data_IF_068230107446
#
_entry.id   IF_068230107446
#
_cell.length_a   1.000
_cell.length_b   1.000
_cell.length_c   1.000
_cell.angle_alpha   90.00
_cell.angle_beta   90.00
_cell.angle_gamma   90.00
#
_symmetry.space_group_name_H-M   'P 1'
#
loop_
_entity.id
_entity.type
_entity.pdbx_description
1 polymer ?
#
# COMPACT_ATOMS: atom_id res chain seq x y z
N UNK A 1 14.02 12.43 2.82
CA UNK A 1 15.11 11.56 2.15
C UNK A 1 15.65 10.56 2.98
N UNK A 2 14.61 9.36 3.19
CA UNK A 2 14.40 8.41 4.43
C UNK A 2 15.45 7.48 3.63
N UNK A 3 17.08 7.87 4.73
CA UNK A 3 17.94 6.89 4.67
C UNK A 3 17.96 5.64 5.04
N UNK A 4 19.16 4.92 3.97
CA UNK A 4 19.22 3.36 4.36
C UNK A 4 18.88 3.11 6.41
N UNK A 5 19.40 3.58 7.24
CA UNK A 5 19.47 3.76 8.41
C UNK A 5 17.76 3.56 8.59
N UNK A 6 17.08 4.48 8.28
CA UNK A 6 15.85 4.36 8.44
C UNK A 6 14.52 2.55 8.14
N UNK A 7 15.63 1.96 7.06
CA UNK A 7 14.90 0.34 7.18
C UNK A 7 15.78 0.28 8.05
N UNK A 8 16.69 0.06 8.36
CA UNK A 8 17.17 -1.13 9.54
C UNK A 8 16.43 -1.00 10.90
N UNK A 9 15.75 0.33 11.43
CA UNK A 9 14.68 0.70 12.34
C UNK A 9 13.33 0.25 12.20
N UNK A 10 12.64 0.10 10.93
CA UNK A 10 11.36 -0.33 10.32
C UNK A 10 11.57 -1.61 10.09
N UNK A 11 12.33 -2.48 10.36
CA UNK A 11 12.90 -3.51 10.14
C UNK A 11 12.77 -4.47 9.33
N UNK A 12 13.88 -4.76 8.91
CA UNK A 12 13.94 -6.04 7.62
C UNK A 12 13.20 -7.20 7.39
N UNK A 13 13.93 -8.36 6.76
CA UNK A 13 13.50 -9.05 6.70
C UNK A 13 13.07 -10.24 8.03
N UNK A 14 13.93 -9.65 9.06
CA UNK A 14 13.97 -10.67 10.56
C UNK A 14 12.94 -9.98 10.83
N UNK A 15 12.30 -8.91 10.92
CA UNK A 15 10.61 -8.79 11.83
C UNK A 15 9.62 -9.91 10.50
N UNK A 16 9.49 -10.02 9.27
CA UNK A 16 8.61 -10.75 8.27
C UNK A 16 9.03 -12.30 9.40
N UNK A 17 10.07 -12.89 9.24
CA UNK A 17 10.63 -14.18 9.84
C UNK A 17 10.04 -14.08 11.56
N UNK A 18 10.06 -12.99 12.22
CA UNK A 18 9.44 -12.86 13.74
C UNK A 18 7.59 -13.42 13.43
N UNK A 19 7.58 -12.55 12.44
CA UNK A 19 6.03 -12.44 12.16
C UNK A 19 5.37 -13.41 12.08
N UNK A 20 5.96 -14.77 10.92
CA UNK A 20 5.75 -15.68 10.52
C UNK A 20 5.61 -17.19 11.54
N UNK A 21 6.39 -16.37 12.61
CA UNK A 21 6.26 -17.96 13.94
C UNK A 21 5.20 -17.77 14.83
N UNK A 22 3.85 -16.58 13.95
CA UNK A 22 2.90 -16.47 14.69
C UNK A 22 1.30 -16.45 13.78
N UNK A 23 1.70 -16.80 12.39
CA UNK A 23 0.81 -15.89 11.54
C UNK A 23 1.07 -16.49 9.65
N UNK A 24 0.14 -17.22 9.47
CA UNK A 24 0.04 -17.77 8.12
C UNK A 24 -0.48 -16.39 7.34
N UNK A 25 -1.12 -15.81 7.24
CA UNK A 25 -1.79 -14.55 7.08
C UNK A 25 -0.94 -14.29 5.81
N UNK A 26 -1.14 -13.39 4.41
CA UNK A 26 -0.38 -12.92 3.98
C UNK A 26 0.20 -11.78 4.49
N UNK A 27 1.81 -11.48 4.11
CA UNK A 27 2.19 -10.52 4.28
C UNK A 27 3.31 -9.26 3.17
N UNK A 28 2.77 -8.06 3.23
CA UNK A 28 3.14 -7.63 1.99
C UNK A 28 4.60 -6.72 3.00
N UNK A 29 5.61 -6.46 2.12
CA UNK A 29 7.05 -5.54 2.23
C UNK A 29 6.72 -4.22 1.65
N UNK A 30 6.51 -3.62 2.12
CA UNK A 30 6.78 -1.62 1.12
C UNK A 30 8.25 -1.75 1.59
N UNK A 31 8.58 -1.40 0.09
CA UNK A 31 10.41 -0.62 0.32
C UNK A 31 9.90 0.72 -0.26
N UNK A 32 10.90 1.28 0.54
CA UNK A 32 10.50 3.18 0.66
C UNK A 32 12.28 3.68 0.03
N UNK A 33 12.69 2.88 -0.60
CA UNK A 33 14.33 3.27 -0.91
C UNK A 33 14.54 3.22 -2.69
N UNK A 34 15.05 3.98 -2.90
CA UNK A 34 15.60 4.67 -4.27
C UNK A 34 16.32 3.09 -5.25
N UNK A 35 16.50 2.32 -4.34
CA UNK A 35 17.51 1.20 -5.03
C UNK A 35 16.82 -0.13 -4.32
N UNK A 36 16.47 -1.14 -4.95
CA UNK A 36 16.52 -2.50 -3.88
C UNK A 36 17.55 -3.87 -4.54
N UNK A 37 18.31 -4.09 -3.73
CA UNK A 37 18.94 -5.31 -4.33
C UNK A 37 18.33 -6.59 -4.27
N UNK A 38 18.48 -7.11 -5.47
CA UNK A 38 17.87 -8.66 -5.62
C UNK A 38 18.34 -9.55 -4.44
N UNK A 39 19.24 -9.51 -3.95
CA UNK A 39 19.53 -10.34 -2.64
C UNK A 39 18.73 -9.85 -1.82
N UNK A 40 18.22 -8.79 -1.72
CA UNK A 40 17.07 -8.41 -0.50
C UNK A 40 16.02 -9.03 -0.83
N UNK A 41 15.47 -8.86 -1.88
CA UNK A 41 14.20 -9.56 -2.15
C UNK A 41 14.04 -10.96 -2.70
N UNK A 42 15.47 -11.61 -2.65
CA UNK A 42 15.92 -13.07 -2.01
C UNK A 42 15.33 -13.50 -0.94
N UNK A 43 15.84 -12.77 0.16
CA UNK A 43 15.68 -12.65 1.68
C UNK A 43 14.07 -12.40 1.79
N UNK A 44 13.34 -11.56 1.46
CA UNK A 44 12.10 -11.30 1.89
C UNK A 44 11.91 -12.57 1.21
N UNK A 45 11.52 -13.14 0.42
CA UNK A 45 11.29 -14.35 -0.58
C UNK A 45 11.00 -15.34 0.60
N UNK A 46 13.01 -15.87 1.25
CA UNK A 46 12.97 -16.88 1.93
C UNK A 46 12.59 -16.97 3.38
N UNK A 47 11.95 -15.43 3.97
CA UNK A 47 10.92 -15.40 5.46
C UNK A 47 9.18 -15.07 4.99
N UNK A 48 9.30 -15.72 3.49
CA UNK A 48 7.86 -15.79 3.33
C UNK A 48 6.94 -14.75 3.34
N UNK A 49 7.54 -13.35 2.54
CA UNK A 49 6.84 -11.99 2.08
C UNK A 49 5.78 -12.65 1.17
N UNK A 50 4.61 -12.39 0.86
CA UNK A 50 3.88 -12.56 -0.33
C UNK A 50 3.61 -11.41 -1.56
N UNK A 51 3.96 -10.59 -0.90
CA UNK A 51 3.62 -9.26 -1.91
C UNK A 51 5.04 -8.24 -1.38
N UNK A 52 5.90 -7.67 -2.73
CA UNK A 52 6.64 -6.73 -2.46
C UNK A 52 5.88 -5.37 -3.28
N UNK A 53 5.85 -4.35 -2.16
CA UNK A 53 5.72 -2.52 -3.03
C UNK A 53 6.81 -2.05 -2.81
N UNK A 54 6.73 -1.55 -4.50
CA UNK A 54 7.87 -0.55 -4.83
C UNK A 54 7.03 1.17 -4.68
N UNK A 55 8.05 1.87 -4.53
CA UNK A 55 7.80 3.09 -5.15
C UNK A 55 7.27 3.44 -6.38
N UNK A 56 6.83 3.92 -7.38
CA UNK A 56 6.51 3.89 -8.63
C UNK A 56 7.90 4.82 -9.31
N UNK A 57 7.99 5.90 -8.49
CA UNK A 57 9.07 7.18 -8.87
C UNK A 57 10.60 6.42 -8.77
N UNK A 58 11.14 5.23 -8.37
CA UNK A 58 12.34 4.94 -8.32
C UNK A 58 12.27 3.50 -9.30
N UNK A 59 10.99 2.66 -9.72
CA UNK A 59 11.28 1.62 -10.18
C UNK A 59 10.44 1.24 -11.16
N UNK A 60 10.91 1.68 -12.43
CA UNK A 60 10.28 2.02 -14.26
C UNK A 60 11.15 1.10 -14.88
N UNK A 61 10.90 0.88 -16.05
CA UNK A 61 11.53 0.20 -17.95
C UNK A 61 12.39 -1.37 -17.16
N UNK A 62 12.70 -1.30 -17.76
CA UNK A 62 13.93 -2.22 -17.52
C UNK A 62 14.06 -2.99 -16.16
N UNK A 63 14.67 -2.20 -14.87
CA UNK A 63 14.91 -2.41 -13.58
C UNK A 63 13.60 -3.25 -13.28
N UNK A 64 12.06 -2.57 -13.11
CA UNK A 64 10.88 -2.81 -12.84
C UNK A 64 10.68 -4.33 -13.29
N UNK A 65 10.34 -4.97 -14.57
CA UNK A 65 10.37 -5.59 -15.08
C UNK A 65 11.41 -7.03 -14.47
N UNK A 66 12.27 -6.56 -14.23
CA UNK A 66 13.77 -7.41 -13.37
C UNK A 66 12.79 -7.86 -12.29
N UNK A 67 12.67 -7.03 -11.67
CA UNK A 67 12.03 -7.50 -10.46
C UNK A 67 10.91 -8.63 -10.33
N UNK A 68 10.08 -7.83 -11.32
CA UNK A 68 9.02 -8.39 -11.15
C UNK A 68 8.63 -9.89 -12.05
N UNK A 69 9.76 -10.11 -12.92
CA UNK A 69 10.38 -11.23 -13.05
C UNK A 69 10.75 -12.97 -11.93
N UNK A 70 11.54 -11.44 -11.13
CA UNK A 70 12.14 -12.39 -10.16
C UNK A 70 11.43 -12.79 -9.17
N UNK A 71 10.27 -11.93 -8.63
CA UNK A 71 8.93 -12.14 -7.56
C UNK A 71 8.08 -13.46 -7.97
N UNK A 72 7.85 -13.15 -9.55
CA UNK A 72 7.33 -14.50 -10.11
C UNK A 72 7.41 -15.67 -9.96
N UNK A 73 9.00 -15.69 -10.15
CA UNK A 73 9.84 -17.13 -10.06
C UNK A 73 9.60 -17.62 -8.37
N UNK A 74 9.74 -16.97 -7.64
CA UNK A 74 9.16 -16.99 -6.56
C UNK A 74 7.66 -17.13 -5.45
N UNK A 75 6.57 -16.71 -6.48
CA UNK A 75 5.49 -16.89 -6.12
C UNK A 75 5.25 -15.49 -5.24
N UNK A 76 5.69 -14.87 -5.40
CA UNK A 76 5.44 -13.43 -5.06
C UNK A 76 5.07 -12.83 -5.64
N UNK A 77 3.72 -11.64 -5.08
CA UNK A 77 2.88 -10.74 -5.69
C UNK A 77 4.05 -9.47 -6.10
N UNK A 78 3.83 -8.45 -6.84
CA UNK A 78 4.65 -7.13 -7.05
C UNK A 78 3.27 -5.89 -7.08
N UNK A 79 3.34 -4.62 -6.46
CA UNK A 79 2.67 -3.76 -5.99
C UNK A 79 3.72 -2.19 -6.64
N UNK A 80 2.78 -1.74 -6.93
CA UNK A 80 3.68 -0.03 -7.07
C UNK A 80 3.20 1.00 -6.08
N UNK A 81 3.67 1.28 -5.49
CA UNK A 81 3.01 3.05 -4.62
C UNK A 81 3.22 4.05 -5.70
N UNK A 82 2.30 5.16 -5.26
CA UNK A 82 2.17 5.67 -6.03
C UNK A 82 1.31 7.33 -4.84
N UNK A 83 2.01 8.30 -4.40
CA UNK A 83 1.75 9.11 -3.73
C UNK A 83 0.55 10.03 -4.61
N UNK A 84 0.22 11.57 -3.87
CA UNK A 84 -0.70 12.07 -4.43
C UNK A 84 -0.75 13.07 -5.59
N UNK A 85 1.06 13.30 -5.77
CA UNK A 85 1.57 14.32 -6.58
C UNK A 85 1.82 13.21 -7.48
N UNK A 86 2.39 12.22 -7.42
CA UNK A 86 2.74 11.26 -8.61
C UNK A 86 1.95 11.12 -9.63
N UNK A 87 2.40 11.58 -11.10
CA UNK A 87 1.40 11.26 -11.96
C UNK A 87 1.12 9.75 -12.46
N UNK A 88 -0.38 9.68 -12.71
CA UNK A 88 -0.38 8.33 -13.14
C UNK A 88 0.43 7.62 -14.25
N UNK A 89 0.84 8.21 -15.55
CA UNK A 89 1.79 8.10 -16.41
C UNK A 89 3.06 6.91 -15.48
N UNK A 90 3.59 7.23 -14.59
CA UNK A 90 4.16 6.31 -14.02
C UNK A 90 4.09 4.81 -13.49
N UNK A 91 2.52 4.73 -13.78
CA UNK A 91 2.54 3.28 -13.47
C UNK A 91 1.66 2.42 -14.79
N UNK A 92 1.51 3.53 -15.64
CA UNK A 92 0.44 3.15 -16.46
C UNK A 92 0.62 2.30 -17.77
N UNK A 93 1.79 2.05 -18.02
CA UNK A 93 2.55 0.92 -18.54
C UNK A 93 2.11 -0.58 -17.81
N UNK A 94 3.10 -0.12 -16.36
CA UNK A 94 3.10 -1.03 -15.87
C UNK A 94 1.77 -2.06 -14.83
N UNK A 95 0.78 -1.41 -15.33
CA UNK A 95 -0.28 -2.13 -14.83
C UNK A 95 -0.89 -3.42 -15.15
N UNK A 96 -0.39 -3.41 -16.50
CA UNK A 96 -0.51 -4.85 -17.00
C UNK A 96 0.66 -6.08 -16.44
N UNK A 97 1.36 -5.59 -15.48
CA UNK A 97 2.54 -6.63 -15.08
C UNK A 97 2.24 -6.75 -13.37
N UNK A 98 1.75 -5.79 -13.31
CA UNK A 98 1.48 -5.57 -11.44
C UNK A 98 0.55 -6.25 -11.05
N UNK A 99 0.17 -6.56 -9.64
CA UNK A 99 -0.94 -7.46 -9.27
C UNK A 99 -1.38 -6.13 -8.05
N UNK A 100 -0.94 -5.11 -7.83
CA UNK A 100 -1.54 -4.29 -6.88
C UNK A 100 -1.17 -2.80 -7.28
N UNK A 101 -2.09 -1.61 -7.59
CA UNK A 101 -1.79 -0.39 -7.37
C UNK A 101 -1.74 0.32 -5.94
N UNK A 102 -1.08 0.37 -5.35
CA UNK A 102 -1.01 1.09 -3.75
C UNK A 102 -0.77 2.70 -3.66
N UNK A 103 -1.80 3.48 -3.41
CA UNK A 103 -2.02 4.91 -3.49
C UNK A 103 -1.93 5.64 -1.83
N UNK A 104 -0.87 6.16 -1.62
CA UNK A 104 -0.26 6.53 -0.48
C UNK A 104 -1.32 8.24 -0.67
N UNK A 105 -2.21 8.41 0.31
CA UNK A 105 -2.85 9.49 0.53
C UNK A 105 -2.51 10.51 1.91
N UNK A 106 -1.28 9.91 2.41
CA UNK A 106 -0.65 10.45 3.66
C UNK A 106 0.53 11.79 3.47
N UNK A 107 0.30 12.87 4.14
CA UNK A 107 1.18 14.26 4.33
C UNK A 107 1.00 14.72 3.79
N UNK A 108 -0.67 15.40 3.31
CA UNK A 108 -1.01 16.51 2.88
C UNK A 108 -1.47 17.38 3.72
N UNK A 109 -2.17 16.94 5.09
CA UNK A 109 -2.94 17.69 5.77
C UNK A 109 -2.49 17.49 6.95
N UNK A 110 -1.13 16.96 7.84
CA UNK A 110 -0.65 17.30 8.73
C UNK A 110 -0.07 18.60 9.41
N UNK A 111 0.15 19.83 8.33
CA UNK A 111 0.32 20.85 8.42
C UNK A 111 -0.60 21.80 9.49
N UNK A 112 -2.55 21.41 9.34
CA UNK A 112 -3.00 22.12 10.21
C UNK A 112 -3.33 22.19 11.50
N UNK A 113 -3.11 21.04 12.06
CA UNK A 113 -3.06 20.52 13.17
C UNK A 113 -4.59 21.09 13.77
N UNK A 114 -5.95 20.40 13.00
CA UNK A 114 -7.30 20.17 13.32
C UNK A 114 -7.97 19.09 13.10
N UNK A 115 -8.51 18.56 13.58
CA UNK A 115 -9.38 17.42 13.61
C UNK A 115 -10.30 17.63 12.43
N UNK A 116 -10.20 17.89 11.63
CA UNK A 116 -11.03 18.05 10.20
C UNK A 116 -10.26 17.48 9.01
N UNK A 117 -9.71 16.07 8.97
CA UNK A 117 -9.09 15.35 7.81
C UNK A 117 -10.60 15.51 7.13
N UNK A 118 -10.85 16.16 6.39
CA UNK A 118 -11.58 15.85 5.05
C UNK A 118 -10.28 15.50 3.61
N UNK A 119 -10.73 14.72 3.24
CA UNK A 119 -10.14 14.37 1.90
C UNK A 119 -9.84 15.41 0.87
N UNK A 120 -9.02 15.59 0.18
CA UNK A 120 -8.90 16.65 -0.79
C UNK A 120 -9.26 16.15 -1.84
N UNK A 121 -10.63 16.82 -2.84
CA UNK A 121 -10.63 16.42 -3.83
C UNK A 121 -9.91 15.92 -4.86
N UNK A 122 -8.20 16.49 -4.83
CA UNK A 122 -7.29 15.83 -5.64
C UNK A 122 -7.07 14.05 -5.44
N UNK A 123 -7.12 13.76 -3.64
CA UNK A 123 -7.10 12.82 -3.58
C UNK A 123 -8.13 11.82 -4.00
N UNK A 124 -9.40 12.01 -4.12
CA UNK A 124 -10.46 11.44 -4.41
C UNK A 124 -10.73 11.21 -5.73
N UNK A 125 -10.17 12.29 -6.42
CA UNK A 125 -10.01 12.27 -7.89
C UNK A 125 -8.47 11.58 -8.70
N UNK A 126 -7.71 11.45 -7.84
CA UNK A 126 -6.52 10.10 -8.28
C UNK A 126 -7.19 8.95 -8.02
N UNK A 127 -7.78 8.69 -6.84
CA UNK A 127 -8.68 7.46 -6.50
C UNK A 127 -9.49 6.81 -8.12
N UNK A 128 -10.50 7.97 -8.07
CA UNK A 128 -11.28 7.40 -9.30
C UNK A 128 -10.86 7.30 -10.67
N UNK A 129 -9.44 7.88 -11.17
CA UNK A 129 -9.01 7.67 -12.13
C UNK A 129 -7.64 6.60 -12.25
N UNK A 130 -7.65 6.09 -10.80
CA UNK A 130 -6.77 5.28 -10.76
C UNK A 130 -8.07 3.92 -10.82
N UNK A 131 -8.84 3.76 -10.40
CA UNK A 131 -10.17 2.87 -10.72
C UNK A 131 -10.38 2.52 -11.77
N UNK A 132 -10.07 3.71 -12.92
CA UNK A 132 -10.51 3.59 -14.12
C UNK A 132 -9.50 3.12 -15.10
N UNK A 133 -8.08 3.50 -14.80
CA UNK A 133 -7.70 2.55 -15.35
C UNK A 133 -7.19 1.79 -15.13
N UNK A 134 -7.29 0.67 -13.93
CA UNK A 134 -6.94 -0.77 -13.90
C UNK A 134 -8.25 -0.98 -14.21
N UNK A 135 -9.38 -0.91 -14.45
CA UNK A 135 -10.53 -1.16 -15.10
C UNK A 135 -10.65 -1.29 -16.39
N UNK A 136 -9.93 -0.57 -16.78
CA UNK A 136 -9.85 -0.69 -18.66
C UNK A 136 -8.35 -1.64 -18.61
N UNK A 137 -7.33 -1.44 -18.28
CA UNK A 137 -5.96 -2.02 -18.40
C UNK A 137 -5.94 -3.48 -17.70
N UNK A 138 -6.13 -4.00 -16.01
CA UNK A 138 -6.23 -5.17 -15.97
C UNK A 138 -7.10 -5.23 -14.99
N UNK A 139 -8.24 -5.34 -14.84
CA UNK A 139 -9.13 -5.54 -13.42
C UNK A 139 -8.66 -6.22 -12.48
N UNK A 140 -7.73 -7.43 -12.68
CA UNK A 140 -7.05 -8.36 -11.92
C UNK A 140 -6.13 -7.66 -11.05
N UNK A 141 -5.96 -6.51 -10.87
CA UNK A 141 -5.13 -5.72 -10.51
C UNK A 141 -5.23 -4.56 -9.23
N UNK A 142 -5.22 -5.07 -7.62
CA UNK A 142 -5.82 -4.32 -6.62
C UNK A 142 -5.41 -3.11 -6.64
N UNK A 143 -6.72 -2.57 -6.66
CA UNK A 143 -6.18 -1.14 -5.77
C UNK A 143 -5.96 -1.00 -4.14
N UNK A 144 -5.05 -0.58 -3.01
CA UNK A 144 -4.98 -0.27 -1.94
C UNK A 144 -4.72 1.19 -1.76
N UNK A 145 -5.33 1.62 -0.59
CA UNK A 145 -4.99 2.74 -0.10
C UNK A 145 -4.59 2.80 1.09
N UNK A 146 -3.81 3.82 1.74
CA UNK A 146 -2.80 3.57 2.44
C UNK A 146 -2.92 5.77 2.84
N UNK A 147 -2.63 5.60 4.67
CA UNK A 147 -2.36 6.89 4.93
C UNK A 147 -3.79 7.65 5.75
N UNK A 148 -3.57 7.93 7.01
CA UNK A 148 -4.59 7.96 7.89
C UNK A 148 -6.01 7.93 7.97
N UNK A 149 -6.07 6.76 7.43
CA UNK A 149 -7.55 6.37 7.39
C UNK A 149 -8.29 5.92 8.93
N UNK A 150 -9.29 6.41 9.13
CA UNK A 150 -9.88 5.69 10.37
C UNK A 150 -11.35 5.42 10.05
N UNK A 151 -12.33 4.95 10.80
CA UNK A 151 -13.70 4.69 10.51
C UNK A 151 -14.53 5.89 10.70
N UNK A 152 -13.84 6.68 10.93
CA UNK A 152 -14.87 7.95 10.80
C UNK A 152 -14.42 9.01 9.40
N UNK A 153 -13.82 8.93 8.84
CA UNK A 153 -13.39 9.67 7.62
C UNK A 153 -13.05 8.32 5.90
N UNK A 154 -13.43 7.36 6.32
CA UNK A 154 -13.30 5.81 5.00
C UNK A 154 -14.73 6.46 4.45
N UNK A 155 -15.71 6.55 4.52
CA UNK A 155 -16.92 6.60 3.16
C UNK A 155 -16.73 7.05 2.10
N UNK A 156 -16.03 8.49 2.30
CA UNK A 156 -15.73 8.95 0.77
C UNK A 156 -14.25 8.50 0.16
N UNK A 157 -13.43 7.63 0.77
CA UNK A 157 -12.54 6.26 0.10
C UNK A 157 -13.58 5.47 -0.60
N UNK A 158 -14.32 5.16 0.25
CA UNK A 158 -14.98 3.44 -0.22
C UNK A 158 -16.01 3.72 -1.36
N UNK A 159 -16.55 4.96 -1.35
CA UNK A 159 -17.28 5.29 -2.64
C UNK A 159 -16.31 5.57 -3.72
N UNK A 160 -14.77 5.26 -3.84
CA UNK A 160 -13.79 4.74 -5.21
C UNK A 160 -13.63 3.48 -5.40
N UNK A 161 -14.44 2.83 -4.54
CA UNK A 161 -14.30 1.32 -4.91
C UNK A 161 -12.77 1.05 -4.40
N UNK A 162 -11.66 1.24 -3.62
CA UNK A 162 -10.40 0.37 -3.25
C UNK A 162 -10.88 -0.86 -3.28
N UNK A 163 -9.84 -1.97 -3.60
CA UNK A 163 -9.75 -3.48 -2.75
C UNK A 163 -9.57 -3.60 -1.69
N UNK A 164 -8.65 -2.98 -0.64
CA UNK A 164 -8.00 -2.71 0.25
C UNK A 164 -7.88 -1.65 0.80
N UNK A 165 -7.86 -1.56 1.90
CA UNK A 165 -8.04 -0.68 2.74
C UNK A 165 -6.44 -0.83 4.09
N UNK A 166 -6.28 0.43 4.06
CA UNK A 166 -4.34 -0.05 5.00
C UNK A 166 -4.84 0.85 6.42
N UNK A 167 -4.77 -0.18 7.38
CA UNK A 167 -4.98 0.63 8.64
C UNK A 167 -4.53 -0.02 9.63
N UNK A 168 -3.42 1.69 10.25
CA UNK A 168 -2.25 1.49 11.30
C UNK A 168 -2.38 2.30 12.29
N UNK A 169 -2.68 3.34 12.79
CA UNK A 169 -2.74 3.99 14.01
C UNK A 169 -4.29 3.99 14.23
N UNK A 170 -5.09 3.94 13.29
CA UNK A 170 -6.75 3.58 13.91
C UNK A 170 -6.75 2.29 14.38
N UNK A 171 -6.08 1.30 14.11
CA UNK A 171 -5.94 -0.01 15.09
C UNK A 171 -5.14 -0.08 16.29
N UNK A 172 -3.80 0.53 16.31
CA UNK A 172 -2.90 0.50 17.07
C UNK A 172 -3.08 1.44 18.23
N UNK A 173 -3.28 2.32 18.08
CA UNK A 173 -3.65 3.54 19.01
C UNK A 173 -4.94 3.52 19.28
N UNK A 174 -6.12 2.64 19.13
CA UNK A 174 -7.35 2.99 19.83
C UNK A 174 -7.27 2.56 21.04
N UNK A 175 -7.90 3.41 21.82
CA UNK A 175 -8.14 3.65 23.46
C UNK A 175 -8.97 2.08 23.90
N UNK A 176 -9.95 1.71 23.00
CA UNK A 176 -10.24 0.59 23.45
C UNK A 176 -10.06 -0.82 23.14
N UNK A 177 -8.26 -0.93 22.30
CA UNK A 177 -8.27 -1.75 21.92
C UNK A 177 -8.43 -2.44 20.67
N UNK A 178 -7.40 -3.42 20.07
CA UNK A 178 -7.21 -4.12 18.43
C UNK A 178 -8.17 -3.96 18.60
N UNK A 179 -8.75 -5.19 18.78
CA UNK A 179 -10.24 -5.93 18.67
C UNK A 179 -11.14 -5.21 18.39
N UNK A 180 -11.54 -4.17 18.91
CA UNK A 180 -12.47 -3.12 18.98
C UNK A 180 -12.47 -2.21 17.65
N UNK A 181 -11.34 -1.56 17.85
CA UNK A 181 -10.84 -0.84 16.54
C UNK A 181 -11.13 -1.36 15.24
N UNK A 182 -10.46 -2.97 15.07
CA UNK A 182 -11.01 -3.71 13.81
C UNK A 182 -12.49 -3.65 13.61
N UNK A 183 -13.32 -3.64 14.69
CA UNK A 183 -14.98 -4.30 14.50
C UNK A 183 -15.59 -2.59 14.13
N UNK A 184 -15.00 -1.92 14.73
CA UNK A 184 -15.39 -0.17 14.17
C UNK A 184 -14.85 0.04 13.22
N UNK A 185 -13.46 0.03 12.47
CA UNK A 185 -13.31 -0.05 11.05
C UNK A 185 -14.11 -0.71 9.72
N UNK A 186 -13.97 -2.00 10.28
CA UNK A 186 -14.78 -3.49 9.53
C UNK A 186 -16.73 -2.77 9.55
N UNK A 187 -17.27 -2.11 10.35
CA UNK A 187 -18.65 -2.19 10.39
C UNK A 187 -18.71 -0.85 9.70
N UNK A 188 -17.94 0.38 9.78
CA UNK A 188 -18.04 1.49 8.73
C UNK A 188 -17.78 1.26 7.45
N UNK A 189 -16.53 0.52 7.16
CA UNK A 189 -16.32 -0.24 5.46
C UNK A 189 -18.07 -0.83 4.84
N UNK A 190 -18.43 -2.14 5.92
CA UNK A 190 -19.44 -2.44 5.07
C UNK A 190 -20.97 -1.25 5.70
N UNK A 191 -20.87 -0.25 6.13
CA UNK A 191 -21.99 0.77 6.25
C UNK A 191 -21.79 1.86 4.88
N UNK A 192 -20.94 1.58 4.65
CA UNK A 192 -20.48 2.91 3.25
C UNK A 192 -20.42 2.06 1.99
N UNK A 193 -20.42 0.57 2.15
CA UNK A 193 -20.60 0.16 0.84
C UNK A 193 -22.47 -0.51 0.75
N UNK A 194 -22.88 -0.15 1.34
CA UNK A 194 -24.43 -0.17 1.28
C UNK A 194 -25.16 1.23 0.71
#
# INVERSE_FOLDING_TARGET
MHDLKNMQLMGGHQIIQGIRKYTDLPVECHIYTKTCDLLFIEKLSEVGTNMLILPAEHFIGAPLAYIINWCRERSMKVGLTIGLYTPLSFVEESIYDIDRLHIVVHGVDETDGKDNWGWRKSCLDLLKRSRKLVDEKNPQCEIAIDGGIRADNLDPLIACNPDVVVLSSAIFKDQDGIKAAMNKCKTAIKNAQS
#
